data_IF_417202561237
#
_entry.id   IF_417202561237
#
_cell.length_a   1.000
_cell.length_b   1.000
_cell.length_c   1.000
_cell.angle_alpha   90.00
_cell.angle_beta   90.00
_cell.angle_gamma   90.00
#
_symmetry.space_group_name_H-M   'P 1'
#
loop_
_entity.id
_entity.type
_entity.pdbx_description
1 polymer ?
#
# COMPACT_ATOMS: atom_id res chain seq x y z
N UNK A 1 6.87 -16.30 6.19
CA UNK A 1 8.24 -17.41 5.57
C UNK A 1 7.85 -17.90 4.57
N UNK A 2 6.45 -18.60 4.23
CA UNK A 2 6.37 -19.05 3.25
C UNK A 2 5.63 -18.20 1.67
N UNK A 3 4.71 -17.53 1.97
CA UNK A 3 4.38 -16.40 1.45
C UNK A 3 5.42 -15.12 0.67
N UNK A 4 6.34 -14.61 1.71
CA UNK A 4 7.01 -14.50 1.25
C UNK A 4 8.63 -14.77 0.67
N UNK A 5 8.62 -16.04 0.58
CA UNK A 5 9.49 -17.02 -0.16
C UNK A 5 8.79 -17.16 -1.52
N UNK A 6 7.47 -17.26 -1.88
CA UNK A 6 6.62 -17.07 -3.32
C UNK A 6 6.90 -15.59 -3.42
N UNK A 7 6.78 -15.05 -3.00
CA UNK A 7 6.64 -13.50 -3.68
C UNK A 7 8.44 -13.22 -4.27
N UNK A 8 9.38 -13.89 -3.67
CA UNK A 8 10.88 -13.85 -4.49
C UNK A 8 11.18 -14.60 -5.10
N UNK A 9 10.70 -15.74 -4.93
CA UNK A 9 10.51 -16.87 -6.24
C UNK A 9 9.73 -16.06 -7.43
N UNK A 10 8.59 -15.58 -7.46
CA UNK A 10 7.81 -14.65 -8.33
C UNK A 10 9.04 -13.82 -9.04
N UNK A 11 9.70 -12.65 -8.34
CA UNK A 11 10.54 -12.02 -8.76
C UNK A 11 11.50 -12.44 -8.96
N UNK A 12 11.91 -13.41 -8.87
CA UNK A 12 13.36 -13.90 -9.77
C UNK A 12 12.67 -14.74 -11.01
N UNK A 13 11.56 -14.84 -11.24
CA UNK A 13 11.25 -15.58 -11.96
C UNK A 13 10.44 -14.88 -13.76
N UNK A 14 11.19 -13.60 -12.77
CA UNK A 14 10.85 -12.45 -13.77
C UNK A 14 11.60 -12.20 -15.00
N UNK A 15 11.46 -12.52 -15.85
CA UNK A 15 13.06 -12.23 -17.25
C UNK A 15 13.58 -11.49 -17.38
N UNK A 16 14.82 -10.58 -17.50
CA UNK A 16 15.56 -9.55 -17.29
C UNK A 16 14.58 -8.68 -18.82
N UNK A 17 14.33 -7.48 -18.81
CA UNK A 17 13.86 -6.80 -19.57
C UNK A 17 15.06 -5.54 -20.34
N UNK A 18 14.99 -5.43 -21.48
CA UNK A 18 16.21 -5.00 -22.93
C UNK A 18 16.49 -3.79 -21.99
N UNK A 19 15.61 -2.54 -21.23
CA UNK A 19 15.96 -1.78 -20.97
C UNK A 19 16.93 -1.80 -19.63
N UNK A 20 15.72 -1.73 -19.18
CA UNK A 20 15.73 -2.36 -17.36
C UNK A 20 16.87 -3.30 -16.59
N UNK A 21 16.97 -4.22 -17.28
CA UNK A 21 17.84 -5.81 -17.17
C UNK A 21 16.90 -6.20 -15.90
N UNK A 22 17.70 -6.71 -14.70
CA UNK A 22 16.91 -6.98 -13.53
C UNK A 22 16.19 -6.10 -12.39
N UNK A 23 16.38 -4.40 -12.78
CA UNK A 23 16.08 -3.54 -12.17
C UNK A 23 14.01 -3.89 -12.22
N UNK A 24 14.00 -4.41 -13.42
CA UNK A 24 12.50 -4.44 -13.58
C UNK A 24 11.89 -5.38 -12.73
N UNK A 25 12.43 -5.92 -11.71
CA UNK A 25 11.78 -6.81 -10.55
C UNK A 25 11.65 -6.27 -9.00
N UNK A 26 12.41 -5.02 -9.15
CA UNK A 26 12.04 -3.55 -7.80
C UNK A 26 10.73 -2.94 -8.27
N UNK A 27 10.64 -2.61 -9.94
CA UNK A 27 9.96 -1.75 -9.87
C UNK A 27 7.99 -2.91 -10.15
N UNK A 28 8.15 -4.23 -10.65
CA UNK A 28 7.23 -5.00 -10.40
C UNK A 28 6.51 -4.60 -8.63
N UNK A 29 7.47 -5.01 -8.15
CA UNK A 29 7.34 -5.15 -6.57
C UNK A 29 6.54 -3.89 -6.11
N UNK A 30 7.36 -2.71 -6.30
CA UNK A 30 6.85 -1.30 -6.25
C UNK A 30 5.71 -1.20 -6.91
N UNK A 31 5.08 -1.78 -8.13
CA UNK A 31 3.82 -1.59 -8.19
C UNK A 31 2.86 -2.60 -7.71
N UNK A 32 3.41 -3.43 -7.16
CA UNK A 32 2.37 -4.65 -6.46
C UNK A 32 2.57 -4.17 -5.31
N UNK A 33 3.08 -2.91 -4.62
CA UNK A 33 2.80 -2.53 -3.11
C UNK A 33 2.11 -1.09 -3.45
N UNK A 34 2.07 -0.52 -3.79
CA UNK A 34 1.57 1.01 -4.51
C UNK A 34 -0.10 0.85 -4.41
N UNK A 35 -0.33 -0.45 -5.29
CA UNK A 35 -1.88 -1.21 -5.66
C UNK A 35 -2.58 -1.39 -4.10
N UNK A 36 -1.57 -2.28 -3.57
CA UNK A 36 -2.49 -3.21 -2.31
C UNK A 36 -2.39 -2.26 -1.16
N UNK A 37 -1.57 -1.26 -0.86
CA UNK A 37 -1.67 -0.29 0.06
C UNK A 37 -2.91 0.92 -0.36
N UNK A 38 -3.45 0.93 -1.43
CA UNK A 38 -4.22 1.69 -1.94
C UNK A 38 -5.35 0.89 -1.39
N UNK A 39 -5.35 -0.69 -1.89
CA UNK A 39 -6.80 -1.59 -1.48
C UNK A 39 -7.08 -1.68 0.03
N UNK A 40 -5.84 -1.49 0.49
CA UNK A 40 -5.54 -1.75 2.27
C UNK A 40 -6.39 -0.08 2.82
N UNK A 41 -5.71 0.78 2.51
CA UNK A 41 -6.65 1.89 2.71
C UNK A 41 -7.83 2.18 2.86
N UNK A 42 -8.23 1.54 1.45
CA UNK A 42 -9.96 1.17 0.96
C UNK A 42 -10.46 0.86 1.89
N UNK A 43 -9.81 -0.65 2.44
CA UNK A 43 -10.73 -1.33 3.42
C UNK A 43 -10.86 -0.81 4.84
N UNK A 44 -9.56 -0.27 4.93
CA UNK A 44 -9.83 0.61 6.02
C UNK A 44 -10.80 1.55 6.55
N UNK A 45 -11.17 2.30 5.13
CA UNK A 45 -12.09 3.09 4.67
C UNK A 45 -13.71 2.58 4.97
N UNK A 46 -13.69 1.24 4.32
CA UNK A 46 -14.99 0.86 4.47
C UNK A 46 -14.85 -0.04 5.95
N UNK A 47 -13.62 -0.54 6.35
CA UNK A 47 -14.51 -0.60 7.67
C UNK A 47 -15.07 0.51 8.69
N UNK A 48 -14.32 1.32 8.34
CA UNK A 48 -14.89 2.74 9.04
C UNK A 48 -16.07 3.26 8.78
N UNK A 49 -16.68 3.04 7.73
CA UNK A 49 -17.96 3.01 7.33
C UNK A 49 -18.71 2.23 8.55
N UNK A 50 -18.08 1.11 8.60
CA UNK A 50 -19.13 -0.13 8.87
C UNK A 50 -18.86 0.31 10.73
N UNK A 51 -17.91 0.56 10.82
CA UNK A 51 -17.23 0.92 12.55
C UNK A 51 -18.76 1.84 13.28
N UNK A 52 -18.55 3.05 12.41
CA UNK A 52 -19.58 4.37 12.48
C UNK A 52 -20.73 3.54 12.53
N UNK A 53 -21.29 2.85 11.56
CA UNK A 53 -22.84 2.63 11.64
C UNK A 53 -22.88 1.40 13.19
N UNK A 54 -22.42 0.30 12.90
CA UNK A 54 -22.46 -0.57 13.97
C UNK A 54 -22.21 -0.21 15.44
N UNK A 55 -20.98 0.62 15.25
CA UNK A 55 -19.95 0.79 16.66
C UNK A 55 -20.42 -0.63 17.71
N UNK A 56 -19.66 -1.52 16.83
CA UNK A 56 -19.17 -2.99 17.38
C UNK A 56 -17.46 -2.90 17.47
N UNK A 57 -17.27 -3.62 18.61
CA UNK A 57 -15.96 -3.91 18.73
C UNK A 57 -15.10 -4.74 17.76
N UNK A 58 -16.02 -5.77 16.66
CA UNK A 58 -15.24 -6.42 15.69
C UNK A 58 -14.98 -6.22 14.29
N UNK A 59 -15.79 -4.77 14.20
CA UNK A 59 -15.35 -3.85 13.00
C UNK A 59 -14.25 -2.80 13.41
N UNK A 60 -14.23 -2.40 14.90
CA UNK A 60 -13.35 -1.36 15.35
C UNK A 60 -12.06 -2.52 15.29
N UNK A 61 -12.13 -3.68 15.64
CA UNK A 61 -10.45 -4.22 15.94
C UNK A 61 -9.70 -4.29 14.05
N UNK A 62 -10.90 -4.89 13.44
CA UNK A 62 -10.51 -4.58 11.96
C UNK A 62 -10.00 -3.05 11.42
N UNK A 63 -10.38 -2.03 11.74
CA UNK A 63 -10.24 -1.21 11.10
C UNK A 63 -8.62 -0.52 11.84
N UNK A 64 -8.59 -0.93 12.69
CA UNK A 64 -7.28 -0.78 13.62
C UNK A 64 -6.08 -1.74 13.48
N UNK A 65 -6.44 -3.04 12.92
CA UNK A 65 -5.34 -4.03 11.91
C UNK A 65 -4.98 -3.15 10.45
N UNK A 66 -6.40 -2.77 9.64
CA UNK A 66 -6.53 -2.18 8.46
C UNK A 66 -5.51 -1.09 8.32
N UNK A 67 -5.64 -0.13 9.00
CA UNK A 67 -4.62 1.29 9.34
C UNK A 67 -3.02 0.89 9.50
N UNK A 68 -2.72 -0.09 10.42
CA UNK A 68 -1.50 -0.57 10.71
C UNK A 68 -1.06 -1.00 9.43
N UNK A 69 -1.38 -1.92 8.84
CA UNK A 69 -0.65 -2.50 7.72
C UNK A 69 -0.85 -1.71 6.68
N UNK A 70 -1.88 -1.27 6.33
CA UNK A 70 -2.03 -0.05 5.13
C UNK A 70 -0.44 0.89 5.26
N UNK A 71 -0.38 1.45 6.67
CA UNK A 71 1.02 2.20 6.50
C UNK A 71 2.11 1.50 6.58
N UNK A 72 2.54 -0.15 7.25
CA UNK A 72 3.17 -0.88 6.91
C UNK A 72 3.82 -1.33 5.69
N UNK A 73 2.33 -1.28 4.94
CA UNK A 73 2.93 -1.06 3.29
C UNK A 73 3.02 -0.19 2.24
N UNK A 74 2.79 1.24 2.33
CA UNK A 74 2.48 2.19 2.21
C UNK A 74 4.21 2.85 2.72
N UNK A 75 4.73 2.40 3.75
CA UNK A 75 6.29 2.51 4.38
C UNK A 75 7.20 1.47 2.90
N UNK A 76 6.51 0.53 3.22
CA UNK A 76 7.76 -0.71 2.14
C UNK A 76 7.43 -0.28 0.24
N UNK A 77 6.36 -0.02 0.20
CA UNK A 77 5.76 0.75 -0.88
C UNK A 77 7.12 2.27 -1.06
N UNK A 78 7.18 3.21 0.01
CA UNK A 78 8.29 4.44 -0.26
C UNK A 78 9.53 4.06 -0.24
N UNK A 79 9.87 2.79 0.27
CA UNK A 79 11.36 2.46 0.22
C UNK A 79 12.02 2.22 -1.08
N UNK A 80 10.64 0.74 -1.39
CA UNK A 80 11.08 0.15 -2.54
C UNK A 80 11.06 1.49 -4.14
N UNK A 81 10.24 2.55 -4.03
CA UNK A 81 9.90 3.39 -4.39
C UNK A 81 11.41 4.62 -4.61
N UNK A 82 12.11 5.10 -3.91
CA UNK A 82 13.32 5.13 -3.33
C UNK A 82 14.68 4.57 -3.89
N UNK A 83 14.38 2.88 -4.09
CA UNK A 83 15.65 2.18 -4.21
C UNK A 83 14.87 2.00 -5.92
N UNK A 84 14.07 1.83 -6.58
CA UNK A 84 13.96 1.62 -8.09
C UNK A 84 13.94 3.04 -8.70
N UNK A 85 13.54 4.48 -7.88
CA UNK A 85 14.60 5.38 -8.50
C UNK A 85 15.96 5.71 -8.50
N UNK A 86 16.46 5.41 -7.71
CA UNK A 86 17.85 5.27 -7.92
C UNK A 86 18.33 4.21 -8.77
N UNK A 87 17.71 3.01 -9.21
CA UNK A 87 18.57 1.83 -10.01
C UNK A 87 18.54 2.33 -11.11
N UNK A 88 17.07 3.29 -11.58
CA UNK A 88 16.66 3.27 -12.85
C UNK A 88 17.09 4.21 -13.11
N UNK A 89 17.66 5.82 -12.44
CA UNK A 89 17.53 6.76 -12.66
C UNK A 89 18.94 7.84 -11.75
N UNK A 90 19.72 7.10 -11.49
CA UNK A 90 20.69 7.34 -10.19
C UNK A 90 19.97 8.54 -9.24
N UNK A 91 19.21 8.50 -9.05
CA UNK A 91 18.34 9.80 -8.06
C UNK A 91 17.28 9.08 -7.42
N UNK A 92 17.43 9.17 -5.69
CA UNK A 92 17.11 8.66 -4.82
C UNK A 92 15.49 9.51 -4.23
N UNK A 93 15.24 10.55 -5.01
CA UNK A 93 13.87 11.00 -4.76
C UNK A 93 13.83 11.76 -6.16
N UNK A 94 13.00 11.69 -6.49
CA UNK A 94 12.53 13.01 -7.98
C UNK A 94 11.21 13.39 -7.59
N UNK A 95 11.62 14.44 -6.77
CA UNK A 95 10.52 15.70 -6.31
C UNK A 95 9.78 16.26 -7.46
N UNK A 96 9.86 16.28 -8.12
CA UNK A 96 9.77 16.79 -10.09
C UNK A 96 8.67 16.30 -10.33
N UNK A 97 8.83 14.73 -9.68
CA UNK A 97 7.62 14.00 -10.58
C UNK A 97 6.10 13.93 -9.39
N UNK A 98 4.49 14.78 -9.90
CA UNK A 98 3.92 14.75 -9.38
C UNK A 98 3.34 13.64 -8.47
N UNK A 99 3.16 12.38 -8.86
CA UNK A 99 3.46 11.07 -8.47
C UNK A 99 4.24 10.44 -7.22
N UNK A 100 5.11 11.44 -6.94
CA UNK A 100 6.31 10.98 -6.10
C UNK A 100 6.13 12.37 -4.79
N UNK A 101 5.74 13.12 -4.91
CA UNK A 101 4.93 14.49 -3.70
C UNK A 101 3.47 13.45 -3.50
N UNK A 102 2.41 13.15 -4.54
CA UNK A 102 1.52 12.70 -4.25
C UNK A 102 1.91 11.30 -3.00
N UNK A 103 2.69 10.31 -3.55
CA UNK A 103 2.99 9.78 -2.67
C UNK A 103 3.33 9.76 -1.09
N UNK A 104 4.37 10.63 -0.79
CA UNK A 104 5.36 11.55 -0.13
C UNK A 104 3.71 12.36 0.94
N UNK A 105 2.92 12.78 0.21
CA UNK A 105 1.94 13.35 1.00
C UNK A 105 0.93 12.11 1.27
N UNK A 106 0.89 10.75 1.01
CA UNK A 106 0.14 10.07 1.52
C UNK A 106 0.66 9.62 2.63
N UNK A 107 1.95 9.21 2.75
CA UNK A 107 2.74 8.63 3.35
C UNK A 107 2.29 9.45 5.08
N UNK A 108 3.19 10.64 4.90
CA UNK A 108 2.51 11.85 5.78
C UNK A 108 1.34 11.84 6.55
N UNK A 109 0.23 11.88 5.73
CA UNK A 109 -0.90 11.87 6.04
C UNK A 109 -1.10 10.72 6.33
N UNK A 110 -0.79 9.30 6.50
CA UNK A 110 -0.99 8.32 6.73
C UNK A 110 -0.59 8.03 8.43
N UNK A 111 0.36 8.47 8.69
CA UNK A 111 1.23 8.49 9.70
C UNK A 111 0.76 10.00 10.54
N UNK A 112 -0.08 10.98 10.13
CA UNK A 112 -0.21 11.67 11.27
C UNK A 112 -1.67 11.45 11.41
N UNK A 113 -2.68 10.44 10.55
CA UNK A 113 -3.83 9.76 10.93
C UNK A 113 -3.94 8.79 11.83
N UNK A 114 -2.16 7.97 11.95
CA UNK A 114 -2.29 7.12 12.95
C UNK A 114 -1.85 7.51 14.12
N UNK A 115 -0.56 9.12 14.09
CA UNK A 115 -0.47 9.14 15.04
C UNK A 115 -1.67 9.74 16.59
N UNK A 116 -2.30 10.96 15.68
CA UNK A 116 -3.73 11.70 15.94
C UNK A 116 -4.38 10.93 16.52
N UNK A 117 -4.87 9.38 16.12
CA UNK A 117 -5.60 8.28 15.95
C UNK A 117 -5.38 7.58 18.06
N UNK A 118 -3.82 7.33 17.87
CA UNK A 118 -3.35 6.98 18.96
C UNK A 118 -3.92 8.16 19.91
N UNK A 119 -3.20 8.70 19.83
CA UNK A 119 -3.32 10.18 20.94
C UNK A 119 -4.31 10.54 21.31
N UNK A 120 -5.25 10.94 20.75
CA UNK A 120 -7.16 11.13 20.67
C UNK A 120 -7.63 9.80 21.66
N UNK A 121 -6.97 8.42 21.37
CA UNK A 121 -7.69 7.45 21.52
C UNK A 121 -8.94 7.41 21.13
N UNK A 122 -9.66 8.00 20.79
CA UNK A 122 -11.36 7.60 20.33
C UNK A 122 -11.14 6.90 19.49
N UNK A 123 -12.24 5.66 19.12
CA UNK A 123 -12.68 4.83 18.04
C UNK A 123 -13.62 5.68 17.16
N UNK A 124 -14.61 6.65 17.07
CA UNK A 124 -14.88 7.37 16.76
C UNK A 124 -13.83 8.45 15.61
N UNK A 125 -13.45 9.43 16.34
CA UNK A 125 -12.00 9.87 15.84
C UNK A 125 -10.81 9.02 14.82
N UNK A 126 -10.50 7.84 15.03
CA UNK A 126 -9.86 6.71 14.50
C UNK A 126 -10.74 6.34 13.36
N UNK A 127 -12.10 5.97 12.86
CA UNK A 127 -12.61 5.99 11.89
C UNK A 127 -12.71 7.08 11.12
N UNK A 128 -13.37 8.70 11.17
CA UNK A 128 -12.76 9.70 10.53
C UNK A 128 -11.91 9.76 9.99
N UNK A 129 -10.48 9.71 10.71
CA UNK A 129 -9.14 9.74 10.29
C UNK A 129 -8.67 8.55 9.14
N UNK A 130 -9.61 7.36 9.43
CA UNK A 130 -9.28 6.66 8.47
C UNK A 130 -10.11 6.58 6.92
N UNK A 131 -11.57 7.48 7.55
CA UNK A 131 -12.06 7.60 6.30
C UNK A 131 -11.34 8.76 5.40
N UNK A 132 -10.82 10.19 6.03
CA UNK A 132 -10.52 10.68 5.23
C UNK A 132 -8.76 10.39 4.28
N UNK A 133 -8.10 9.95 5.11
CA UNK A 133 -7.08 8.82 4.91
C UNK A 133 -7.35 8.17 3.46
N UNK A 134 -8.13 7.35 3.28
CA UNK A 134 -8.55 6.30 2.39
C UNK A 134 -9.16 7.29 1.00
N UNK A 135 -9.82 8.36 1.28
CA UNK A 135 -10.48 9.08 0.21
C UNK A 135 -9.25 10.37 -0.46
N UNK A 136 -8.29 10.71 0.40
CA UNK A 136 -7.18 11.42 0.08
C UNK A 136 -6.18 10.41 -0.52
N UNK A 137 -6.14 9.31 0.03
CA UNK A 137 -4.80 8.20 -0.72
C UNK A 137 -5.07 7.76 -2.05
N UNK A 138 -6.33 7.61 -2.54
CA UNK A 138 -6.92 7.10 -3.80
C UNK A 138 -7.12 8.97 -4.34
N UNK A 139 -7.11 9.69 -3.85
CA UNK A 139 -7.24 10.71 -4.91
C UNK A 139 -6.66 11.43 -5.59
N UNK A 140 -4.93 11.26 -4.48
CA UNK A 140 -3.76 11.96 -5.01
C UNK A 140 -3.39 11.11 -5.68
N UNK A 141 -3.64 9.51 -5.41
CA UNK A 141 -2.46 9.11 -6.26
C UNK A 141 -3.72 8.65 -7.60
N UNK A 142 -4.38 8.58 -7.83
CA UNK A 142 -5.09 8.80 -8.71
C UNK A 142 -5.45 9.87 -9.65
N UNK A 143 -5.25 11.25 -8.91
CA UNK A 143 -4.99 12.18 -9.60
C UNK A 143 -3.88 12.58 -9.94
N UNK A 144 -3.19 12.42 -9.62
CA UNK A 144 -1.61 12.70 -10.00
C UNK A 144 -1.06 11.95 -11.17
N UNK A 145 -0.95 13.45 -12.15
CA UNK A 145 -0.32 12.78 -13.68
C UNK A 145 1.25 12.53 -13.29
N UNK A 146 1.41 11.69 -14.45
CA UNK A 146 2.90 11.22 -14.63
C UNK A 146 3.44 11.41 -15.63
N UNK A 147 4.83 11.89 -15.51
CA UNK A 147 5.36 12.75 -16.54
C UNK A 147 6.49 11.41 -16.76
N UNK A 148 7.40 10.59 -16.08
CA UNK A 148 8.21 9.77 -16.43
C UNK A 148 7.86 8.09 -16.40
N UNK A 149 6.49 8.34 -16.20
CA UNK A 149 6.09 6.48 -16.32
C UNK A 149 5.11 6.43 -17.82
N UNK A 150 4.67 5.22 -18.41
CA UNK A 150 3.75 4.67 -19.17
C UNK A 150 2.53 4.57 -18.00
N UNK A 151 1.41 4.97 -18.26
CA UNK A 151 0.36 5.23 -17.36
C UNK A 151 -0.38 3.57 -17.23
N UNK A 152 0.06 2.63 -17.93
CA UNK A 152 0.25 1.36 -17.71
C UNK A 152 1.16 0.18 -17.65
N UNK A 153 2.64 0.10 -17.78
CA UNK A 153 3.52 -0.56 -18.26
C UNK A 153 2.92 -1.83 -18.27
N UNK A 154 3.02 -2.52 -17.29
CA UNK A 154 2.35 -4.16 -17.02
C UNK A 154 0.79 -4.19 -17.70
N UNK A 155 0.01 -3.65 -17.82
CA UNK A 155 -1.37 -4.09 -18.02
C UNK A 155 -1.23 -4.06 -19.63
N UNK A 156 -0.61 -3.11 -20.49
CA UNK A 156 -0.98 -2.59 -21.41
C UNK A 156 0.33 -3.46 -21.91
N UNK A 157 1.52 -4.31 -21.35
CA UNK A 157 2.26 -5.17 -22.10
C UNK A 157 2.00 -6.27 -23.25
N UNK A 158 2.20 -6.17 -24.01
CA UNK A 158 2.07 -7.55 -24.98
C UNK A 158 2.79 -8.72 -24.81
N UNK A 159 3.67 -8.98 -23.38
CA UNK A 159 3.91 -10.31 -22.76
C UNK A 159 3.06 -10.54 -21.85
N UNK A 160 2.25 -11.85 -21.92
CA UNK A 160 1.45 -12.68 -21.34
C UNK A 160 2.25 -12.68 -19.87
N UNK A 161 3.53 -13.27 -20.11
CA UNK A 161 4.39 -13.80 -18.52
C UNK A 161 4.74 -12.67 -17.88
N UNK A 162 4.93 -10.92 -18.13
CA UNK A 162 4.65 -10.11 -17.52
C UNK A 162 3.36 -9.74 -16.58
N UNK A 163 2.36 -9.99 -16.98
CA UNK A 163 1.28 -10.26 -17.00
C UNK A 163 0.91 -10.71 -15.91
N UNK A 164 1.05 -12.14 -16.16
CA UNK A 164 0.40 -13.25 -15.06
C UNK A 164 1.58 -13.45 -13.94
N UNK A 165 2.61 -12.76 -14.23
CA UNK A 165 3.63 -12.66 -12.77
C UNK A 165 3.49 -11.64 -11.75
N UNK A 166 2.73 -10.32 -12.43
CA UNK A 166 2.63 -9.40 -12.05
C UNK A 166 1.13 -9.52 -11.13
N UNK A 167 0.19 -10.23 -11.64
CA UNK A 167 -1.13 -10.88 -11.47
C UNK A 167 -0.57 -11.66 -9.76
N UNK A 168 0.02 -12.67 -9.93
CA UNK A 168 0.68 -13.51 -9.24
C UNK A 168 1.35 -12.73 -7.70
N UNK A 169 1.92 -12.17 -8.55
CA UNK A 169 3.15 -11.18 -7.19
C UNK A 169 1.79 -10.11 -6.51
N UNK A 170 0.79 -9.38 -7.24
CA UNK A 170 0.00 -8.51 -6.63
C UNK A 170 -1.02 -9.09 -5.51
N UNK A 171 -1.52 -10.65 -5.80
CA UNK A 171 -2.09 -11.78 -5.07
C UNK A 171 -1.33 -11.97 -3.82
N UNK A 172 0.07 -12.08 -4.06
CA UNK A 172 1.01 -12.70 -2.95
C UNK A 172 1.29 -11.59 -1.94
N UNK A 173 1.48 -10.58 -2.06
CA UNK A 173 1.26 -9.20 -2.07
C UNK A 173 0.01 -9.15 -0.52
N UNK A 174 -1.29 -8.82 -1.52
CA UNK A 174 -2.56 -8.74 -0.58
C UNK A 174 -2.47 -9.92 0.09
N UNK A 175 -2.33 -11.07 0.27
CA UNK A 175 -2.68 -12.76 1.30
C UNK A 175 -1.56 -11.76 1.86
N UNK A 176 -0.45 -11.27 1.90
CA UNK A 176 0.60 -10.84 3.09
C UNK A 176 -0.07 -9.92 3.96
N UNK A 177 -0.47 -8.86 3.00
CA UNK A 177 -1.74 -7.41 3.81
C UNK A 177 -2.49 -8.42 5.23
N UNK A 178 -3.22 -9.22 4.25
CA UNK A 178 -4.29 -9.85 4.67
C UNK A 178 -3.87 -10.32 6.23
N UNK A 179 -3.06 -11.61 6.12
CA UNK A 179 -2.25 -11.64 6.73
C UNK A 179 -1.60 -10.88 8.01
N UNK A 180 -0.94 -10.03 7.36
CA UNK A 180 -0.63 -9.27 8.54
C UNK A 180 -1.72 -8.08 9.13
N UNK A 181 -2.87 -8.20 8.33
CA UNK A 181 -3.90 -7.37 9.34
C UNK A 181 -4.83 -8.51 10.45
N UNK A 182 -4.43 -9.69 9.93
CA UNK A 182 -5.11 -10.49 11.32
C UNK A 182 -4.11 -10.62 12.27
N UNK A 183 -2.85 -10.82 12.57
CA UNK A 183 -1.94 -10.32 13.03
C UNK A 183 -1.68 -9.40 13.87
N UNK A 184 -2.07 -8.17 13.58
CA UNK A 184 -2.22 -6.88 14.38
C UNK A 184 -3.37 -6.26 14.32
N UNK A 185 -4.66 -7.28 14.31
CA UNK A 185 -5.65 -7.27 15.04
C UNK A 185 -5.32 -7.12 16.74
N UNK A 186 -6.19 -6.27 16.99
CA UNK A 186 -6.03 -6.45 18.30
C UNK A 186 -7.37 -6.92 18.66
N UNK A 187 -6.94 -8.41 19.86
CA UNK A 187 -7.75 -8.81 20.41
C UNK A 187 -8.96 -8.31 21.94
N UNK A 188 -8.43 -7.94 22.57
CA UNK A 188 -8.14 -7.06 23.71
C UNK A 188 -8.40 -5.47 23.62
N UNK A 189 -9.79 -4.72 24.03
CA UNK A 189 -9.61 -3.56 24.31
C UNK A 189 -9.73 -2.99 25.61
N UNK A 190 -9.02 -2.32 26.09
CA UNK A 190 -9.16 -1.65 27.47
C UNK A 190 -9.88 -0.58 27.27
N UNK A 191 -10.94 -0.62 28.29
CA UNK A 191 -12.29 0.45 28.17
C UNK A 191 -13.45 0.28 27.01
N UNK A 192 -14.13 -0.66 26.76
CA UNK A 192 -14.97 -0.76 26.30
C UNK A 192 -15.43 -1.93 26.80
N UNK A 193 -15.71 -1.71 28.06
CA UNK A 193 -16.76 -2.64 28.86
C UNK A 193 -17.18 -1.39 29.92
#
# INVERSE_FOLDING_TARGET
>A
MLLTAVAAGLLLALPPEQTLGAVIRVIFLHGALVQVGLLVFAAAGLLALVYLWRRDLMSYSWLVAAQRTGLAVWVAYALSSMLSTYLAWGQWIAWDEPRVRASAGVLWLAVACWLLAWWVASPVFRALANLVLAGAAWWLIKGASIFRHPFAPIGESSSPTYRVLFIGLLLVVLLIAGLLMRRLRPVDFPGLT
#
